data_IF_303480048201
#
_entry.id   IF_303480048201
#
_cell.length_a   1.000
_cell.length_b   1.000
_cell.length_c   1.000
_cell.angle_alpha   90.00
_cell.angle_beta   90.00
_cell.angle_gamma   90.00
#
_symmetry.space_group_name_H-M   'P 1'
#
loop_
_entity.id
_entity.type
_entity.pdbx_description
1 polymer ?
#
# COMPACT_ATOMS: atom_id res chain seq x y z
N UNK A 1 34.32 -37.35 -13.27
CA UNK A 1 33.85 -36.02 -12.80
C UNK A 1 34.86 -34.75 -13.41
N UNK A 2 33.86 -34.20 -14.53
CA UNK A 2 34.17 -33.13 -14.76
C UNK A 2 33.51 -32.02 -14.42
N UNK A 3 34.28 -30.56 -13.61
CA UNK A 3 33.86 -29.43 -13.55
C UNK A 3 33.26 -28.99 -14.47
N UNK A 4 31.58 -28.77 -14.18
CA UNK A 4 30.98 -28.10 -15.43
C UNK A 4 29.58 -27.41 -14.20
N UNK A 5 29.59 -27.53 -13.37
CA UNK A 5 28.75 -27.11 -12.35
C UNK A 5 29.08 -25.41 -11.86
N UNK A 6 30.74 -25.16 -12.63
CA UNK A 6 30.71 -23.79 -12.48
C UNK A 6 30.57 -22.81 -12.95
N UNK A 7 29.51 -23.40 -14.00
CA UNK A 7 28.60 -22.16 -14.87
C UNK A 7 27.56 -22.05 -14.73
N UNK A 8 26.58 -22.82 -13.49
CA UNK A 8 25.48 -22.91 -12.90
C UNK A 8 25.36 -22.44 -11.80
N UNK A 9 26.24 -21.62 -10.97
CA UNK A 9 26.67 -21.42 -9.72
C UNK A 9 26.24 -19.44 -10.03
N UNK A 10 26.16 -18.96 -10.90
CA UNK A 10 25.93 -17.65 -11.10
C UNK A 10 24.64 -17.04 -11.28
N UNK A 11 23.76 -18.41 -11.46
CA UNK A 11 22.26 -18.30 -11.68
C UNK A 11 21.39 -18.04 -10.08
N UNK A 12 22.35 -18.13 -8.82
CA UNK A 12 21.74 -17.52 -7.58
C UNK A 12 21.82 -15.96 -7.76
N UNK A 13 20.87 -15.22 -8.50
CA UNK A 13 19.78 -14.92 -7.37
C UNK A 13 19.73 -13.64 -7.37
N UNK A 14 20.16 -11.98 -7.84
CA UNK A 14 20.46 -11.09 -7.26
C UNK A 14 18.52 -11.00 -7.35
N UNK A 15 17.88 -11.56 -6.08
CA UNK A 15 16.76 -11.94 -5.53
C UNK A 15 16.09 -10.77 -5.28
N UNK A 16 16.45 -9.56 -5.39
CA UNK A 16 15.49 -8.73 -4.22
C UNK A 16 14.55 -7.86 -4.82
N UNK A 17 15.32 -7.66 -6.48
CA UNK A 17 14.04 -7.12 -7.46
C UNK A 17 14.67 -7.77 -8.72
N UNK A 18 14.47 -9.42 -8.92
CA UNK A 18 13.87 -9.81 -10.21
C UNK A 18 12.86 -9.30 -10.42
N UNK A 19 11.91 -8.59 -9.45
CA UNK A 19 10.45 -7.64 -10.20
C UNK A 19 10.64 -6.35 -10.31
N UNK A 20 10.71 -5.69 -11.18
CA UNK A 20 10.16 -3.97 -11.52
C UNK A 20 9.18 -3.65 -10.28
N UNK A 21 10.00 -3.04 -9.71
CA UNK A 21 9.27 -1.35 -9.02
C UNK A 21 8.66 -0.75 -9.74
N UNK A 22 7.35 -0.77 -9.64
CA UNK A 22 6.53 0.18 -10.39
C UNK A 22 6.87 1.80 -10.04
N UNK A 23 6.34 1.89 -8.80
CA UNK A 23 7.12 2.89 -8.64
C UNK A 23 7.97 3.50 -6.96
N UNK A 24 9.04 2.30 -7.57
CA UNK A 24 10.59 2.85 -6.31
C UNK A 24 11.17 2.37 -7.35
N UNK A 25 12.50 2.29 -6.69
CA UNK A 25 13.82 1.74 -7.06
C UNK A 25 13.86 0.48 -6.33
N UNK A 26 14.81 -0.08 -6.93
CA UNK A 26 15.70 -1.34 -6.26
C UNK A 26 16.48 -1.18 -4.90
N UNK A 27 16.09 -1.51 -4.17
CA UNK A 27 17.29 -1.18 -3.11
C UNK A 27 17.88 -2.82 -2.51
N UNK A 28 18.64 -2.57 -1.30
CA UNK A 28 19.77 -3.56 -0.79
C UNK A 28 18.66 -4.63 -0.36
N UNK A 29 17.16 -4.77 0.13
CA UNK A 29 16.50 -5.62 0.28
C UNK A 29 15.02 -6.03 -0.73
N UNK A 30 14.89 -4.98 -1.65
CA UNK A 30 12.96 -5.32 -2.00
C UNK A 30 13.76 -3.95 -2.56
N UNK A 31 11.81 -3.63 -3.10
CA UNK A 31 12.01 -2.40 -3.88
C UNK A 31 11.57 -1.62 -2.61
N UNK A 32 12.14 -0.07 -3.13
CA UNK A 32 12.15 1.45 -1.43
C UNK A 32 10.92 1.57 -2.60
N UNK A 33 9.63 1.96 -2.31
CA UNK A 33 9.19 2.76 -2.13
C UNK A 33 8.80 3.72 -2.75
N UNK A 34 8.75 4.40 -3.80
CA UNK A 34 8.34 6.48 -3.64
C UNK A 34 7.30 7.36 -2.54
N UNK A 35 7.55 8.24 -2.23
CA UNK A 35 6.06 8.70 -1.02
C UNK A 35 4.76 8.43 -1.84
N UNK A 36 4.00 7.93 -1.08
CA UNK A 36 2.21 7.30 -1.42
C UNK A 36 2.68 5.85 -1.90
N UNK A 37 3.47 5.36 -2.27
CA UNK A 37 3.82 4.09 -2.99
C UNK A 37 4.00 2.77 -1.55
N UNK A 38 3.08 1.88 -1.23
CA UNK A 38 3.32 0.27 -0.86
C UNK A 38 3.13 0.22 -2.11
N UNK A 39 3.76 -2.11 -1.52
CA UNK A 39 3.06 -3.15 -1.91
C UNK A 39 4.87 -3.67 -2.05
N UNK A 40 5.00 -5.20 -2.78
CA UNK A 40 5.85 -5.78 -3.14
C UNK A 40 7.06 -4.77 -4.29
N UNK A 41 5.73 -4.04 -4.92
CA UNK A 41 6.70 -4.27 -6.25
C UNK A 41 6.24 -2.47 -6.09
N UNK A 42 5.56 -1.91 -4.99
CA UNK A 42 5.30 -0.48 -5.23
C UNK A 42 4.08 -0.31 -6.10
N UNK A 43 3.32 -1.55 -6.15
CA UNK A 43 2.36 -1.05 -7.31
C UNK A 43 0.79 -0.84 -6.39
N UNK A 44 0.79 -0.63 -5.50
CA UNK A 44 -0.29 0.12 -4.36
C UNK A 44 0.09 1.60 -3.62
N UNK A 45 -1.17 2.30 -4.22
CA UNK A 45 -0.90 3.48 -3.12
C UNK A 45 -1.25 3.26 -1.74
N UNK A 46 -0.25 4.11 -1.39
CA UNK A 46 -0.66 3.92 0.38
C UNK A 46 -1.64 4.70 0.68
N UNK A 47 -2.05 4.40 2.15
CA UNK A 47 -3.14 5.65 2.42
C UNK A 47 -2.76 6.62 3.69
N UNK A 48 -2.73 7.71 3.88
CA UNK A 48 -2.63 8.09 5.42
C UNK A 48 -2.77 7.48 6.75
N UNK A 49 -1.91 7.52 7.45
CA UNK A 49 -1.98 6.85 8.63
C UNK A 49 -2.86 6.57 9.45
N UNK A 50 -3.71 7.33 9.75
CA UNK A 50 -4.92 7.72 10.35
C UNK A 50 -5.97 6.90 9.87
N UNK A 51 -5.62 6.70 8.02
CA UNK A 51 -7.14 5.65 8.10
C UNK A 51 -7.29 4.26 8.45
N UNK A 52 -6.04 3.91 9.41
CA UNK A 52 -6.47 2.60 9.96
C UNK A 52 -6.74 2.56 11.13
N UNK A 53 -7.29 3.79 11.31
CA UNK A 53 -7.79 3.83 12.80
C UNK A 53 -9.15 3.57 12.74
N UNK A 54 -9.94 3.94 11.46
CA UNK A 54 -11.42 3.95 11.18
C UNK A 54 -12.11 3.37 10.02
N UNK A 55 -10.58 3.13 9.21
CA UNK A 55 -10.78 2.54 7.79
C UNK A 55 -10.33 1.29 7.43
N UNK A 56 -10.26 0.86 6.22
CA UNK A 56 -9.80 0.21 5.19
C UNK A 56 -8.99 1.10 4.31
N UNK A 57 -7.44 0.77 4.19
CA UNK A 57 -7.00 1.36 2.76
C UNK A 57 -7.32 0.70 1.50
N UNK A 58 -7.42 0.66 0.47
CA UNK A 58 -7.71 0.42 -0.68
C UNK A 58 -7.29 1.44 -1.82
N UNK A 59 -6.03 0.77 -2.20
CA UNK A 59 -5.67 1.69 -3.30
C UNK A 59 -5.64 3.19 -3.05
N UNK A 60 -4.68 3.82 -1.79
CA UNK A 60 -4.77 4.92 -1.61
C UNK A 60 -6.06 5.97 -1.52
N UNK A 61 -7.40 4.76 -1.29
CA UNK A 61 -8.59 5.37 -0.91
C UNK A 61 -9.45 4.77 0.27
N UNK A 62 -9.17 5.79 1.01
CA UNK A 62 -9.46 4.96 2.95
C UNK A 62 -11.38 4.82 2.73
N UNK A 63 -11.91 3.48 2.99
CA UNK A 63 -13.08 3.70 2.98
C UNK A 63 -13.19 2.65 4.55
N UNK A 64 -13.85 4.09 5.33
CA UNK A 64 -14.29 4.35 6.87
C UNK A 64 -15.62 3.39 7.23
N UNK A 65 -15.28 2.69 8.13
CA UNK A 65 -16.00 1.94 9.12
C UNK A 65 -17.51 2.30 9.37
N UNK A 66 -18.74 1.95 10.17
CA UNK A 66 -19.70 2.66 9.87
C UNK A 66 -19.30 3.65 11.27
N UNK A 67 -19.68 5.01 11.30
CA UNK A 67 -19.97 5.69 12.17
C UNK A 67 -18.70 6.63 12.59
N UNK A 68 -18.01 6.58 10.80
CA UNK A 68 -16.92 7.19 10.64
C UNK A 68 -16.87 8.14 9.50
N UNK A 69 -16.20 9.48 8.68
CA UNK A 69 -16.68 10.02 7.81
C UNK A 69 -14.96 10.69 7.21
N UNK A 70 -15.06 11.10 6.18
CA UNK A 70 -13.75 12.07 5.98
C UNK A 70 -13.02 11.24 5.40
N UNK A 71 -11.86 12.11 4.26
CA UNK A 71 -10.81 11.65 3.32
C UNK A 71 -10.12 10.45 4.22
N UNK A 72 -10.05 10.35 5.61
CA UNK A 72 -8.89 9.77 6.15
C UNK A 72 -9.98 8.73 7.79
N UNK A 73 -11.16 8.92 7.48
CA UNK A 73 -11.94 8.31 8.09
C UNK A 73 -11.56 9.06 9.50
N UNK A 74 -11.51 10.03 9.93
CA UNK A 74 -10.50 10.72 11.29
C UNK A 74 -12.10 11.18 11.63
N UNK A 75 -13.17 11.65 11.18
CA UNK A 75 -14.39 12.98 11.47
C UNK A 75 -15.31 11.33 11.92
N UNK A 76 -16.03 11.63 13.72
CA UNK A 76 -17.12 10.51 13.72
C UNK A 76 -18.21 10.96 13.32
N UNK A 77 -19.24 10.54 12.78
CA UNK A 77 -20.82 10.54 12.96
C UNK A 77 -21.41 10.36 14.17
N UNK A 78 -21.14 11.28 14.61
CA UNK A 78 -22.67 11.47 15.59
C UNK A 78 -23.60 10.80 15.53
N UNK A 79 -23.85 9.29 15.44
CA UNK A 79 -25.54 9.13 15.15
C UNK A 79 -26.71 9.68 14.15
N UNK A 80 -27.33 8.63 13.22
CA UNK A 80 -27.92 8.79 12.53
C UNK A 80 -29.19 9.51 12.57
N UNK A 81 -29.09 10.82 12.93
CA UNK A 81 -30.72 11.68 13.44
C UNK A 81 -30.14 13.04 12.28
N UNK A 82 -28.46 13.55 12.28
CA UNK A 82 -27.94 14.93 11.74
C UNK A 82 -27.76 14.69 10.34
N UNK A 83 -27.99 13.82 10.08
CA UNK A 83 -27.53 13.63 8.16
C UNK A 83 -28.85 13.98 7.33
N UNK A 84 -30.12 14.44 7.65
CA UNK A 84 -31.38 15.00 7.19
C UNK A 84 -30.89 16.17 6.74
N UNK A 85 -29.96 17.03 7.47
CA UNK A 85 -29.52 18.49 7.07
C UNK A 85 -28.64 18.94 6.19
N UNK A 86 -27.64 17.62 6.26
CA UNK A 86 -26.66 18.14 4.93
C UNK A 86 -26.89 17.55 3.72
N UNK A 87 -28.05 16.84 3.73
CA UNK A 87 -28.41 16.16 2.61
C UNK A 87 -29.58 16.66 1.37
N UNK A 88 -30.36 17.75 2.37
CA UNK A 88 -31.38 18.55 1.45
C UNK A 88 -30.89 20.10 1.43
N UNK A 89 -30.10 20.82 1.56
CA UNK A 89 -29.49 21.87 1.40
C UNK A 89 -30.02 23.06 2.76
#
# INVERSE_FOLDING_TARGET
MTNIDAYQFSREMDSRCDVSCAHGSCGASGCECAQGWTGERCEERSCDARCSEHGQCHNGTCICIQGWNGRHCTIRMLLQETILFDVYK
#
